data_IF_366392368175
#
_entry.id   IF_366392368175
#
_cell.length_a   1.000
_cell.length_b   1.000
_cell.length_c   1.000
_cell.angle_alpha   90.00
_cell.angle_beta   90.00
_cell.angle_gamma   90.00
#
_symmetry.space_group_name_H-M   'P 1'
#
loop_
_entity.id
_entity.type
_entity.pdbx_description
1 polymer ?
#
# COMPACT_ATOMS: atom_id res chain seq x y z
N UNK A 1 -25.74 13.48 -3.96
CA UNK A 1 -25.68 14.37 -5.40
C UNK A 1 -24.73 13.30 -6.39
N UNK A 2 -25.06 13.02 -7.22
CA UNK A 2 -24.18 12.06 -8.14
C UNK A 2 -23.22 12.56 -9.12
N UNK A 3 -22.21 12.59 -9.23
CA UNK A 3 -20.88 12.61 -10.03
C UNK A 3 -20.95 12.25 -11.37
N UNK A 4 -21.51 13.11 -12.55
CA UNK A 4 -21.78 13.00 -13.65
C UNK A 4 -20.43 12.26 -14.25
N UNK A 5 -20.50 11.42 -15.92
CA UNK A 5 -19.99 10.74 -16.48
C UNK A 5 -18.87 11.66 -16.92
N UNK A 6 -18.58 12.64 -17.18
CA UNK A 6 -17.97 13.38 -17.57
C UNK A 6 -17.32 13.74 -17.09
N UNK A 7 -17.03 13.94 -15.04
CA UNK A 7 -16.37 14.98 -14.55
C UNK A 7 -15.64 13.34 -14.01
N UNK A 8 -16.39 12.31 -13.96
CA UNK A 8 -15.77 11.15 -13.56
C UNK A 8 -14.78 10.25 -14.97
N UNK A 9 -14.88 10.94 -15.74
CA UNK A 9 -13.81 10.48 -16.95
C UNK A 9 -12.72 11.54 -16.87
N UNK A 10 -12.67 12.86 -16.83
CA UNK A 10 -11.73 13.71 -16.51
C UNK A 10 -11.23 13.23 -15.59
N UNK A 11 -11.44 12.92 -13.77
CA UNK A 11 -11.25 13.21 -13.06
C UNK A 11 -10.05 11.61 -13.45
N UNK A 12 -10.57 10.16 -13.89
CA UNK A 12 -9.29 9.27 -14.47
C UNK A 12 -8.34 9.74 -15.37
N UNK A 13 -8.83 10.74 -16.41
CA UNK A 13 -7.49 11.11 -17.08
C UNK A 13 -6.36 11.66 -16.49
N UNK A 14 -6.95 12.81 -15.43
CA UNK A 14 -5.92 13.65 -14.80
C UNK A 14 -5.34 12.72 -13.64
N UNK A 15 -5.60 12.27 -13.03
CA UNK A 15 -5.42 11.09 -11.89
C UNK A 15 -4.22 10.04 -12.37
N UNK A 16 -4.87 9.64 -13.56
CA UNK A 16 -3.66 8.55 -13.83
C UNK A 16 -2.36 9.29 -14.87
N UNK A 17 -2.88 10.00 -15.62
CA UNK A 17 -1.85 10.85 -16.58
C UNK A 17 -0.86 11.46 -15.96
N UNK A 18 -1.48 12.17 -14.67
CA UNK A 18 -0.47 13.38 -13.91
C UNK A 18 0.34 12.43 -13.08
N UNK A 19 -0.13 11.22 -12.76
CA UNK A 19 0.66 10.17 -11.82
C UNK A 19 1.79 9.36 -12.51
N UNK A 20 1.54 8.92 -13.68
CA UNK A 20 2.40 8.28 -14.93
C UNK A 20 3.16 9.33 -15.58
N UNK A 21 2.91 10.87 -15.50
CA UNK A 21 4.15 11.75 -15.97
C UNK A 21 5.36 11.37 -14.41
N UNK A 22 4.92 11.80 -13.76
CA UNK A 22 5.66 11.88 -12.02
C UNK A 22 6.57 10.83 -11.87
N UNK A 23 5.87 9.32 -12.34
CA UNK A 23 6.75 7.97 -11.77
C UNK A 23 7.58 7.49 -13.09
N UNK A 24 7.46 8.08 -14.63
CA UNK A 24 8.12 7.83 -15.42
C UNK A 24 9.40 8.43 -15.11
N UNK A 25 9.13 10.65 -14.67
CA UNK A 25 10.32 10.89 -14.07
C UNK A 25 10.96 10.15 -12.85
N UNK A 26 10.26 9.56 -11.90
CA UNK A 26 10.86 9.14 -10.71
C UNK A 26 11.79 8.10 -10.68
N UNK A 27 11.45 7.34 -12.04
CA UNK A 27 12.18 6.09 -12.56
C UNK A 27 13.16 6.31 -13.21
N UNK A 28 13.54 7.24 -13.78
CA UNK A 28 14.41 7.88 -14.58
C UNK A 28 15.63 8.54 -13.32
N UNK A 29 15.37 9.42 -12.48
CA UNK A 29 15.88 9.69 -11.13
C UNK A 29 16.44 8.80 -10.19
N UNK A 30 15.65 7.70 -10.20
CA UNK A 30 15.85 6.41 -9.12
C UNK A 30 17.36 5.67 -10.01
N UNK A 31 17.36 5.36 -11.07
CA UNK A 31 18.49 4.78 -12.46
C UNK A 31 19.56 5.91 -11.97
N UNK A 32 19.84 7.12 -12.16
CA UNK A 32 20.90 7.99 -11.93
C UNK A 32 21.29 8.31 -10.75
N UNK A 33 20.55 7.40 -9.49
CA UNK A 33 21.16 7.26 -7.76
C UNK A 33 20.44 8.23 -6.96
N UNK A 34 20.04 9.60 -7.48
CA UNK A 34 19.38 10.84 -7.24
C UNK A 34 17.80 10.81 -6.31
N UNK A 35 18.49 9.35 -4.81
CA UNK A 35 16.98 8.91 -4.00
C UNK A 35 16.24 10.03 -3.28
N UNK A 36 17.14 11.14 -3.25
CA UNK A 36 16.53 12.53 -2.85
C UNK A 36 15.03 12.80 -3.83
N UNK A 37 15.34 13.41 -5.07
CA UNK A 37 14.23 13.55 -6.20
C UNK A 37 13.51 12.90 -6.41
N UNK A 38 14.00 11.07 -6.63
CA UNK A 38 12.87 10.14 -6.77
C UNK A 38 11.86 9.93 -5.36
N UNK A 39 11.93 9.96 -3.97
CA UNK A 39 11.34 10.33 -2.84
C UNK A 39 10.10 11.52 -3.23
N UNK A 40 10.69 12.81 -3.15
CA UNK A 40 9.74 13.91 -3.77
C UNK A 40 8.92 13.54 -4.43
N UNK A 41 9.27 13.16 -5.71
CA UNK A 41 8.37 12.85 -7.02
C UNK A 41 7.18 11.65 -6.35
N UNK A 42 7.67 10.34 -5.83
CA UNK A 42 6.77 9.44 -4.99
C UNK A 42 5.90 10.43 -3.94
N UNK A 43 6.42 11.13 -3.00
CA UNK A 43 5.53 12.06 -2.32
C UNK A 43 4.27 13.07 -2.94
N UNK A 44 5.19 13.36 -4.20
CA UNK A 44 4.00 14.45 -5.07
C UNK A 44 3.17 13.33 -6.07
N UNK A 45 3.07 12.33 -6.52
CA UNK A 45 2.32 11.39 -6.80
C UNK A 45 1.05 10.99 -6.00
N UNK A 46 1.47 10.53 -4.91
CA UNK A 46 0.17 10.02 -3.79
C UNK A 46 -0.97 11.25 -3.80
N UNK A 47 -0.32 12.49 -4.21
CA UNK A 47 -1.66 13.62 -4.36
C UNK A 47 -2.00 13.68 -5.77
N UNK A 48 -1.74 13.06 -6.62
CA UNK A 48 -2.38 12.85 -8.18
C UNK A 48 -3.90 12.94 -8.17
N UNK A 49 -4.24 11.98 -7.59
CA UNK A 49 -5.62 11.56 -6.97
C UNK A 49 -6.64 12.91 -6.72
N UNK A 50 -5.88 13.41 -5.64
CA UNK A 50 -6.34 14.63 -4.81
C UNK A 50 -6.95 15.36 -5.81
N UNK A 51 -5.57 16.00 -6.49
CA UNK A 51 -5.71 16.95 -7.49
C UNK A 51 -6.58 17.13 -8.37
N UNK A 52 -6.83 15.97 -8.96
CA UNK A 52 -7.81 15.19 -10.52
C UNK A 52 -8.99 15.29 -9.51
N UNK A 53 -9.08 15.35 -8.22
CA UNK A 53 -10.57 15.62 -7.70
C UNK A 53 -11.14 17.07 -7.79
N UNK A 54 -10.35 17.70 -7.06
CA UNK A 54 -9.98 19.15 -7.88
C UNK A 54 -10.56 19.71 -9.58
N UNK A 55 -9.92 19.30 -9.88
CA UNK A 55 -9.75 19.64 -11.42
C UNK A 55 -10.74 18.88 -12.60
N UNK A 56 -11.58 18.15 -11.71
CA UNK A 56 -12.71 17.84 -12.17
C UNK A 56 -13.94 18.32 -11.62
N UNK A 57 -13.79 19.22 -10.41
CA UNK A 57 -15.04 19.99 -9.76
C UNK A 57 -15.49 18.90 -8.75
N UNK A 58 -14.99 17.47 -8.04
CA UNK A 58 -15.97 16.63 -7.65
C UNK A 58 -16.05 17.46 -5.99
N UNK A 59 -17.14 17.50 -5.29
CA UNK A 59 -17.47 18.03 -4.25
C UNK A 59 -16.97 17.35 -3.19
N UNK A 60 -15.85 17.43 -2.13
CA UNK A 60 -16.00 17.23 -1.14
C UNK A 60 -16.69 16.82 0.33
N UNK A 61 -17.60 17.52 0.51
CA UNK A 61 -18.75 17.61 1.13
C UNK A 61 -19.15 16.14 1.55
N UNK A 62 -18.95 16.05 2.42
CA UNK A 62 -19.71 14.70 2.99
C UNK A 62 -18.73 13.24 2.81
N UNK A 63 -17.42 13.55 2.26
CA UNK A 63 -16.15 12.57 2.42
C UNK A 63 -15.89 12.73 4.23
N UNK A 64 -16.10 11.39 4.79
CA UNK A 64 -15.29 11.32 6.21
C UNK A 64 -16.08 9.75 6.27
N UNK A 65 -15.46 9.35 7.45
CA UNK A 65 -15.62 8.28 8.10
C UNK A 65 -16.99 8.03 8.77
N UNK A 66 -17.97 7.22 8.21
CA UNK A 66 -19.12 6.95 8.56
C UNK A 66 -18.99 5.35 9.23
N UNK A 67 -18.59 5.10 10.42
CA UNK A 67 -18.89 4.33 11.47
C UNK A 67 -20.19 4.03 11.92
N UNK A 68 -20.59 2.97 11.60
CA UNK A 68 -21.72 2.38 12.68
C UNK A 68 -21.34 1.08 13.45
N UNK A 69 -22.01 1.13 14.61
CA UNK A 69 -21.87 -0.26 15.25
C UNK A 69 -21.90 -1.41 14.28
N UNK A 70 -23.04 -1.60 13.35
CA UNK A 70 -23.04 -2.70 12.92
C UNK A 70 -21.65 -3.09 11.94
N UNK A 71 -20.90 -1.86 11.58
CA UNK A 71 -19.92 -1.96 10.55
C UNK A 71 -18.64 -2.61 11.46
N UNK A 72 -18.95 -2.74 12.56
CA UNK A 72 -17.79 -3.18 13.39
C UNK A 72 -16.67 -4.69 13.24
N UNK A 73 -17.90 -5.32 12.68
CA UNK A 73 -17.48 -6.26 12.04
C UNK A 73 -17.08 -6.57 10.96
N UNK A 74 -17.18 -5.83 10.15
CA UNK A 74 -16.22 -5.49 8.50
C UNK A 74 -15.16 -4.27 8.80
N UNK A 75 -14.84 -3.58 10.10
CA UNK A 75 -13.58 -2.86 10.07
C UNK A 75 -12.58 -4.36 10.77
N UNK A 76 -13.35 -5.30 11.97
CA UNK A 76 -12.43 -6.54 12.40
C UNK A 76 -12.11 -7.64 11.07
N UNK A 77 -13.10 -7.21 10.15
CA UNK A 77 -12.40 -8.36 8.92
C UNK A 77 -11.51 -7.87 8.24
N UNK A 78 -11.97 -6.33 7.59
CA UNK A 78 -10.69 -5.53 6.65
C UNK A 78 -9.67 -5.66 7.70
N UNK A 79 -9.24 -5.76 9.02
CA UNK A 79 -7.63 -5.31 10.18
C UNK A 79 -7.10 -7.10 9.54
N UNK A 80 -8.20 -8.36 10.03
CA UNK A 80 -7.33 -9.03 10.22
C UNK A 80 -7.64 -9.57 8.71
N UNK A 81 -8.01 -9.60 7.91
CA UNK A 81 -7.84 -10.11 6.16
C UNK A 81 -6.31 -10.07 5.94
N UNK A 82 -5.87 -9.35 5.77
CA UNK A 82 -4.20 -9.27 5.40
C UNK A 82 -3.67 -10.39 6.42
N UNK A 83 -3.62 -10.25 7.41
CA UNK A 83 -3.12 -11.52 8.67
C UNK A 83 -3.32 -12.93 7.95
N UNK A 84 -4.46 -12.94 8.10
CA UNK A 84 -4.97 -14.73 7.47
C UNK A 84 -4.43 -14.96 6.22
N UNK A 85 -4.92 -13.93 5.15
CA UNK A 85 -3.98 -14.32 3.52
C UNK A 85 -3.01 -14.47 4.08
N UNK A 86 -2.00 -14.21 4.51
CA UNK A 86 -0.45 -13.91 5.11
C UNK A 86 0.14 -15.40 5.52
N UNK A 87 -1.06 -15.54 6.63
CA UNK A 87 -0.96 -16.84 7.34
C UNK A 87 -1.22 -18.53 6.11
N UNK A 88 -2.31 -18.09 5.25
CA UNK A 88 -2.95 -19.18 4.65
C UNK A 88 -1.94 -19.06 3.21
N UNK A 89 -1.08 -17.98 2.51
CA UNK A 89 -0.12 -17.97 2.04
C UNK A 89 1.01 -18.60 2.70
N UNK A 90 1.34 -18.66 3.82
CA UNK A 90 2.60 -19.01 4.14
C UNK A 90 2.52 -20.56 4.50
N UNK A 91 1.48 -20.80 4.89
CA UNK A 91 1.06 -22.58 4.66
C UNK A 91 1.29 -23.07 4.01
N UNK A 92 0.63 -22.37 2.42
CA UNK A 92 0.80 -22.63 1.06
C UNK A 92 2.12 -22.69 0.76
N UNK A 93 3.20 -22.35 1.15
CA UNK A 93 4.33 -21.73 0.43
C UNK A 93 5.03 -23.15 1.52
N UNK A 94 4.73 -23.24 2.47
CA UNK A 94 6.06 -24.57 3.59
C UNK A 94 4.98 -26.07 3.11
N UNK A 95 3.80 -25.91 2.57
CA UNK A 95 3.13 -27.32 2.25
C UNK A 95 4.24 -27.49 0.85
N UNK A 96 4.34 -26.50 -0.02
CA UNK A 96 5.14 -26.54 -1.34
C UNK A 96 6.91 -26.96 -1.33
N UNK A 97 7.11 -26.31 -0.43
CA UNK A 97 8.83 -26.21 0.33
C UNK A 97 8.90 -26.60 1.60
N UNK A 98 8.69 -27.94 1.95
CA UNK A 98 8.57 -28.25 3.24
C UNK A 98 10.25 -28.72 3.84
N UNK A 99 11.13 -28.22 2.99
CA UNK A 99 12.62 -27.96 4.08
C UNK A 99 12.80 -26.50 4.50
N UNK A 100 11.92 -25.70 3.65
CA UNK A 100 12.18 -24.56 4.08
C UNK A 100 11.66 -23.82 5.70
N UNK A 101 10.80 -24.93 5.89
CA UNK A 101 10.10 -24.51 7.24
C UNK A 101 11.36 -24.70 8.45
N UNK A 102 11.37 -23.63 8.95
CA UNK A 102 12.70 -24.09 10.15
C UNK A 102 11.63 -23.81 11.24
N UNK A 103 11.58 -25.46 11.75
CA UNK A 103 10.81 -25.33 13.24
C UNK A 103 11.62 -25.13 14.40
N UNK A 104 13.25 -25.26 14.26
CA UNK A 104 14.07 -24.84 15.32
C UNK A 104 14.62 -23.41 15.19
N UNK A 105 13.76 -22.55 14.82
CA UNK A 105 14.07 -21.08 14.66
C UNK A 105 15.92 -21.16 14.38
N UNK A 106 16.35 -21.96 13.90
CA UNK A 106 18.10 -22.04 13.28
C UNK A 106 17.95 -20.46 12.47
N UNK A 107 17.49 -20.17 12.05
CA UNK A 107 17.36 -18.73 11.10
C UNK A 107 17.30 -17.46 11.78
N UNK A 108 16.15 -17.40 12.71
CA UNK A 108 16.32 -16.27 13.86
C UNK A 108 17.31 -16.31 14.64
N UNK A 109 17.78 -17.46 15.42
CA UNK A 109 19.14 -17.80 16.13
C UNK A 109 20.49 -16.91 15.39
N UNK A 110 20.65 -17.42 14.32
CA UNK A 110 21.40 -17.33 13.13
C UNK A 110 21.43 -15.92 12.92
N UNK A 111 20.38 -14.98 12.82
CA UNK A 111 20.30 -13.48 12.87
C UNK A 111 20.06 -12.99 14.46
N UNK A 112 20.00 -13.21 15.03
CA UNK A 112 20.01 -12.40 16.30
C UNK A 112 21.48 -12.63 16.41
N UNK A 113 21.98 -13.58 16.84
CA UNK A 113 23.16 -13.46 17.11
C UNK A 113 22.85 -14.17 18.77
N UNK A 114 24.62 -14.27 18.82
CA UNK A 114 24.76 -14.67 20.12
C UNK A 114 24.09 -14.26 21.20
N UNK A 115 24.25 -12.73 21.56
CA UNK A 115 24.16 -11.31 21.93
C UNK A 115 22.65 -11.52 21.67
N UNK A 116 21.93 -11.46 21.47
CA UNK A 116 20.40 -11.46 21.87
C UNK A 116 20.30 -12.81 22.49
N UNK A 117 20.36 -13.84 22.20
CA UNK A 117 20.46 -15.12 22.69
C UNK A 117 20.47 -15.06 24.55
N UNK A 118 21.73 -14.53 24.68
CA UNK A 118 22.09 -14.42 26.09
C UNK A 118 21.31 -13.51 27.00
N UNK A 119 20.18 -12.63 26.39
CA UNK A 119 19.12 -12.25 26.86
C UNK A 119 17.89 -12.11 26.87
N UNK A 120 17.73 -13.84 26.41
CA UNK A 120 16.38 -14.27 26.43
C UNK A 120 16.83 -15.50 27.65
#
# INVERSE_FOLDING_TARGET
>A
MKTTSKQFKTYLIFAFGLAWILQVLASKFAKDGNILIYQFLLLATMFMPLLATLISKIPLKGMGWKISKKDIKYILFSLWSPALLSLLGAGLFFLLFPYSFDSGFETLTAIIGEVGIKQM
#
